data_IF_773874439295
#
_entry.id   IF_773874439295
#
_cell.length_a   1.000
_cell.length_b   1.000
_cell.length_c   1.000
_cell.angle_alpha   90.00
_cell.angle_beta   90.00
_cell.angle_gamma   90.00
#
_symmetry.space_group_name_H-M   'P 1'
#
loop_
_entity.id
_entity.type
_entity.pdbx_description
1 polymer ?
#
# COMPACT_ATOMS: atom_id res chain seq x y z
N UNK A 1 -13.62 -7.73 -8.98
CA UNK A 1 -12.54 -7.29 -9.15
C UNK A 1 -12.57 -6.05 -8.29
N UNK A 2 -11.61 -6.07 -7.65
CA UNK A 2 -11.87 -4.47 -6.24
C UNK A 2 -10.58 -3.30 -7.39
N UNK A 3 -11.16 -2.22 -7.50
CA UNK A 3 -10.37 -1.14 -7.64
C UNK A 3 -10.33 0.24 -7.14
N UNK A 4 -8.93 0.75 -7.77
CA UNK A 4 -8.72 1.81 -6.46
C UNK A 4 -8.95 3.08 -8.12
N UNK A 5 -9.67 3.65 -7.27
CA UNK A 5 -10.48 5.02 -7.94
C UNK A 5 -9.31 6.56 -7.33
N UNK A 6 -8.23 7.03 -7.82
CA UNK A 6 -8.13 8.18 -7.62
C UNK A 6 -8.81 9.72 -8.31
N UNK A 7 -9.39 10.37 -6.99
CA UNK A 7 -9.71 11.87 -7.22
C UNK A 7 -8.83 12.68 -8.63
N UNK A 8 -9.47 13.52 -8.98
CA UNK A 8 -8.36 14.61 -9.87
C UNK A 8 -7.55 15.51 -9.38
N UNK A 9 -7.52 15.38 -7.55
CA UNK A 9 -7.06 16.02 -6.91
C UNK A 9 -5.64 15.13 -6.80
N UNK A 10 -5.97 14.15 -7.01
CA UNK A 10 -4.92 12.66 -6.36
C UNK A 10 -4.27 12.91 -4.84
N UNK A 11 -5.00 13.59 -3.72
CA UNK A 11 -5.52 13.31 -2.80
C UNK A 11 -6.23 12.36 -1.88
N UNK A 12 -7.52 12.63 -3.10
CA UNK A 12 -8.20 11.78 -2.57
C UNK A 12 -8.63 10.67 -3.39
N UNK A 13 -8.87 8.93 -2.64
CA UNK A 13 -9.21 8.13 -3.68
C UNK A 13 -10.13 7.34 -3.02
N UNK A 14 -10.66 6.25 -3.45
CA UNK A 14 -11.39 5.05 -2.83
C UNK A 14 -11.36 3.80 -3.60
N UNK A 15 -11.92 2.50 -2.75
CA UNK A 15 -11.66 1.59 -3.33
C UNK A 15 -12.58 0.77 -3.13
N UNK A 16 -13.25 0.22 -4.65
CA UNK A 16 -14.16 -0.10 -4.92
C UNK A 16 -14.57 -1.75 -5.39
N UNK A 17 -15.41 -2.64 -4.49
CA UNK A 17 -15.58 -3.46 -4.97
C UNK A 17 -16.93 -3.96 -5.58
N UNK A 18 -17.28 -4.40 -6.89
CA UNK A 18 -18.36 -4.06 -7.73
C UNK A 18 -18.25 -2.77 -8.06
N UNK A 19 -19.66 -2.22 -6.94
CA UNK A 19 -20.35 -1.30 -7.17
C UNK A 19 -20.29 -0.41 -6.12
N UNK A 20 -20.05 -0.90 -4.98
CA UNK A 20 -19.91 -0.35 -3.41
C UNK A 20 -18.41 0.11 -3.13
N UNK A 21 -18.91 1.32 -2.46
CA UNK A 21 -17.43 2.13 -2.18
C UNK A 21 -17.18 1.46 -0.86
N UNK A 22 -15.72 0.68 -0.61
CA UNK A 22 -15.45 0.24 0.97
C UNK A 22 -14.86 0.95 1.26
N UNK A 23 -13.95 1.51 1.00
CA UNK A 23 -12.72 2.55 1.85
C UNK A 23 -13.05 3.86 1.31
N UNK A 24 -12.85 4.62 1.94
CA UNK A 24 -12.66 5.96 1.24
C UNK A 24 -11.28 6.88 1.76
N UNK A 25 -10.34 7.28 0.90
CA UNK A 25 -8.87 7.59 1.35
C UNK A 25 -8.42 8.93 1.12
N UNK A 26 -7.47 9.73 2.06
CA UNK A 26 -7.15 10.95 1.75
C UNK A 26 -5.70 10.96 2.10
N UNK A 27 -5.13 11.77 1.49
CA UNK A 27 -4.03 12.83 2.09
C UNK A 27 -4.17 14.36 2.64
N UNK A 28 -3.62 14.59 4.08
CA UNK A 28 -3.54 15.69 4.32
C UNK A 28 -2.93 16.89 2.75
N UNK A 29 -1.95 16.39 2.00
CA UNK A 29 -1.66 17.06 0.94
C UNK A 29 -1.08 16.15 -0.01
N UNK A 30 -1.16 16.52 -1.26
CA UNK A 30 -1.11 15.19 -2.19
C UNK A 30 0.67 14.91 -2.24
N UNK A 31 1.99 15.27 -1.33
CA UNK A 31 3.53 15.13 -1.24
C UNK A 31 3.34 14.20 0.04
N UNK A 32 2.12 14.11 0.87
CA UNK A 32 2.39 13.82 2.19
C UNK A 32 2.23 12.12 1.96
N UNK A 33 3.54 11.39 2.76
CA UNK A 33 3.25 10.37 3.07
C UNK A 33 2.68 9.75 3.86
N UNK A 34 1.26 11.00 4.76
CA UNK A 34 0.26 10.64 5.37
C UNK A 34 -0.56 10.36 5.04
N UNK A 35 -1.59 9.29 5.26
CA UNK A 35 -2.87 8.76 4.98
C UNK A 35 -3.76 8.04 5.94
N UNK A 36 -4.76 8.69 5.41
CA UNK A 36 -5.96 8.58 6.43
C UNK A 36 -7.00 7.79 5.71
N UNK A 37 -8.06 7.22 5.71
CA UNK A 37 -8.74 6.44 5.94
C UNK A 37 -10.14 5.64 6.13
N UNK A 38 -11.22 5.97 6.30
CA UNK A 38 -12.32 5.47 6.66
C UNK A 38 -12.75 3.83 6.47
N UNK A 39 -13.02 2.85 7.41
CA UNK A 39 -13.34 1.46 7.14
C UNK A 39 -14.04 1.28 8.07
N UNK A 40 -15.24 0.60 8.09
CA UNK A 40 -16.03 -0.72 8.94
C UNK A 40 -16.47 0.85 10.21
N UNK A 41 -16.94 1.61 10.12
CA UNK A 41 -17.21 2.43 11.20
C UNK A 41 -15.83 3.14 11.94
N UNK A 42 -14.66 3.12 11.82
CA UNK A 42 -13.10 3.35 12.28
C UNK A 42 -12.57 4.10 11.01
N UNK A 43 -12.09 4.89 11.93
CA UNK A 43 -10.75 6.13 11.36
C UNK A 43 -9.89 5.27 11.64
N UNK A 44 -8.64 5.37 10.68
CA UNK A 44 -7.69 5.12 10.30
C UNK A 44 -6.36 5.77 9.66
N UNK A 45 -5.19 6.07 10.53
CA UNK A 45 -4.06 6.97 10.00
C UNK A 45 -2.76 6.41 9.55
N UNK A 46 -2.08 6.22 8.60
CA UNK A 46 -0.74 5.93 8.37
C UNK A 46 0.28 7.42 8.20
N UNK A 47 1.01 6.92 9.87
CA UNK A 47 1.81 8.36 9.44
C UNK A 47 3.34 8.10 9.97
N UNK A 48 4.41 8.79 9.37
CA UNK A 48 5.58 8.31 10.09
C UNK A 48 5.77 8.95 11.46
N UNK A 49 6.47 8.20 11.94
CA UNK A 49 6.72 8.16 13.79
C UNK A 49 7.16 9.40 13.84
N UNK A 50 8.46 9.65 13.04
CA UNK A 50 9.06 11.03 13.24
C UNK A 50 9.89 11.64 11.99
N UNK A 51 10.32 12.37 11.67
CA UNK A 51 10.96 12.85 10.21
C UNK A 51 12.38 12.27 10.31
N UNK A 52 12.75 11.71 11.42
CA UNK A 52 14.25 10.90 11.36
C UNK A 52 13.67 9.10 11.06
N UNK A 53 12.84 8.66 11.15
CA UNK A 53 12.66 6.80 11.10
C UNK A 53 11.92 7.26 9.96
N UNK A 54 11.86 6.37 9.42
CA UNK A 54 11.47 5.01 8.49
C UNK A 54 10.30 4.73 8.45
N UNK A 55 9.95 4.30 10.04
CA UNK A 55 8.80 3.72 10.55
C UNK A 55 7.58 4.39 10.58
N UNK A 56 6.64 3.49 9.87
CA UNK A 56 4.97 4.34 9.57
C UNK A 56 4.21 3.47 10.65
N UNK A 57 3.83 4.39 11.53
CA UNK A 57 2.54 4.07 12.76
C UNK A 57 1.02 4.00 11.77
N UNK A 58 0.82 2.66 11.95
CA UNK A 58 -0.98 2.33 11.90
C UNK A 58 -1.46 2.64 13.59
N UNK A 59 -2.42 3.61 13.17
CA UNK A 59 -3.79 3.87 14.24
C UNK A 59 -4.75 3.83 13.83
N UNK A 60 -5.10 3.13 14.78
CA UNK A 60 -7.15 3.20 14.51
C UNK A 60 -7.57 4.01 15.32
N UNK A 61 -8.60 5.03 15.47
CA UNK A 61 -9.04 5.91 16.40
C UNK A 61 -8.10 6.04 17.26
N UNK A 62 -6.81 6.75 16.98
CA UNK A 62 -5.96 7.54 17.38
C UNK A 62 -4.48 6.48 18.50
N UNK A 63 -5.17 5.18 18.52
CA UNK A 63 -4.46 4.16 19.48
C UNK A 63 -3.33 3.59 17.99
N UNK A 64 -2.30 2.85 18.07
CA UNK A 64 -1.73 2.15 17.75
C UNK A 64 -1.97 0.49 17.43
N UNK A 65 -1.99 0.40 16.38
CA UNK A 65 -2.34 -0.91 15.87
C UNK A 65 -1.27 -1.70 15.17
N UNK A 66 -0.36 -1.01 14.78
CA UNK A 66 0.75 -1.80 14.20
C UNK A 66 1.48 -0.88 13.46
N UNK A 67 2.65 -0.96 13.02
CA UNK A 67 3.27 -0.63 12.43
C UNK A 67 3.92 -0.91 10.93
N UNK A 68 4.62 -0.02 10.38
CA UNK A 68 5.57 -0.65 8.78
C UNK A 68 7.03 -0.53 9.09
N UNK A 69 7.51 -1.35 8.70
CA UNK A 69 9.25 -1.41 8.94
C UNK A 69 9.75 -1.35 7.63
N UNK A 70 11.06 -0.97 7.42
CA UNK A 70 12.10 -1.51 6.53
C UNK A 70 12.84 -2.65 7.21
N UNK A 71 13.17 -3.55 6.88
CA UNK A 71 14.18 -4.49 7.04
C UNK A 71 15.01 -4.61 5.87
N UNK A 72 16.43 -4.65 6.07
CA UNK A 72 17.51 -5.41 5.06
C UNK A 72 17.43 -5.98 4.43
N UNK A 73 16.40 -7.30 4.59
CA UNK A 73 16.67 -8.19 4.36
C UNK A 73 15.47 -8.68 3.54
N UNK A 74 14.31 -8.02 4.01
CA UNK A 74 12.69 -8.80 3.93
C UNK A 74 12.12 -7.69 3.02
N UNK A 75 12.79 -6.25 3.27
CA UNK A 75 12.16 -5.30 2.57
C UNK A 75 10.72 -4.51 3.97
N UNK A 76 10.11 -3.66 3.15
CA UNK A 76 9.51 -3.47 4.02
C UNK A 76 7.90 -4.49 4.61
N UNK A 77 7.79 -4.32 5.72
CA UNK A 77 6.89 -4.89 6.45
C UNK A 77 6.03 -4.57 7.05
N UNK A 78 4.28 -5.08 7.09
CA UNK A 78 3.26 -4.31 8.31
C UNK A 78 3.20 -5.69 9.26
N UNK A 79 3.44 -5.09 10.71
CA UNK A 79 3.42 -5.84 11.91
C UNK A 79 1.83 -5.12 12.24
N UNK A 80 0.99 -6.09 13.12
CA UNK A 80 -0.32 -5.72 13.68
C UNK A 80 -0.12 -6.23 14.96
N UNK A 81 0.01 -5.52 15.84
CA UNK A 81 0.39 -5.54 17.13
C UNK A 81 -0.88 -6.20 17.92
N UNK A 82 -2.09 -6.11 17.66
CA UNK A 82 -3.42 -6.64 17.82
C UNK A 82 -3.49 -8.61 17.88
N UNK A 83 -2.73 -8.62 16.37
CA UNK A 83 -2.89 -10.13 16.24
C UNK A 83 -2.03 -10.49 15.96
N UNK A 84 -0.47 -9.99 16.31
CA UNK A 84 0.24 -11.04 15.99
C UNK A 84 1.12 -11.40 14.87
N UNK A 85 0.23 -10.51 13.76
CA UNK A 85 0.65 -11.04 12.39
C UNK A 85 1.35 -10.11 11.80
N UNK A 86 2.51 -10.40 10.62
CA UNK A 86 3.53 -10.27 9.99
C UNK A 86 2.85 -10.00 8.67
N UNK A 87 2.93 -8.80 7.81
CA UNK A 87 2.72 -9.51 6.04
C UNK A 87 3.69 -8.26 5.73
N UNK A 88 3.94 -8.70 4.17
CA UNK A 88 4.91 -8.77 3.05
C UNK A 88 4.42 -8.22 1.74
N UNK A 89 5.07 -7.88 1.07
CA UNK A 89 4.72 -7.42 -0.29
C UNK A 89 6.34 -8.02 -1.08
N UNK A 90 5.55 -9.02 -1.95
CA UNK A 90 6.34 -9.53 -3.12
C UNK A 90 5.82 -9.22 -4.12
N UNK A 91 7.04 -8.77 -5.49
CA UNK A 91 6.57 -8.44 -6.49
C UNK A 91 7.14 -8.87 -7.70
N UNK A 92 5.80 -9.54 -8.82
CA UNK A 92 6.68 -10.17 -9.92
C UNK A 92 6.48 -9.31 -10.99
N UNK A 93 7.76 -9.26 -11.36
CA UNK A 93 7.77 -7.76 -12.64
C UNK A 93 7.14 -9.09 -14.06
N UNK A 94 5.86 -8.64 -14.57
CA UNK A 94 5.21 -9.42 -15.81
C UNK A 94 5.51 -8.55 -17.18
N UNK A 95 6.38 -7.69 -16.84
CA UNK A 95 6.78 -6.95 -18.37
C UNK A 95 8.33 -7.25 -18.80
N UNK A 96 7.94 -6.97 -20.18
CA UNK A 96 9.53 -6.59 -21.22
C UNK A 96 9.96 -5.47 -20.49
N UNK A 97 11.20 -4.86 -20.71
CA UNK A 97 11.57 -3.58 -20.26
C UNK A 97 11.01 -2.49 -20.59
N UNK A 98 9.84 -2.72 -21.74
CA UNK A 98 8.78 -1.39 -21.51
C UNK A 98 7.53 -1.57 -21.30
N UNK A 99 7.17 -2.76 -20.67
CA UNK A 99 5.97 -2.53 -19.73
C UNK A 99 5.52 -2.23 -18.61
N UNK A 100 5.14 -0.73 -18.17
CA UNK A 100 5.00 -0.55 -16.82
C UNK A 100 3.79 -1.24 -15.62
N UNK A 101 4.06 -2.57 -16.25
CA UNK A 101 2.47 -3.36 -15.71
C UNK A 101 3.42 -4.05 -14.45
N UNK A 102 3.10 -4.39 -13.30
CA UNK A 102 3.81 -4.58 -11.92
C UNK A 102 2.21 -5.77 -11.79
N UNK A 103 2.58 -6.57 -11.10
CA UNK A 103 2.00 -7.70 -9.76
C UNK A 103 2.87 -7.45 -8.37
N UNK A 104 2.46 -7.08 -7.47
CA UNK A 104 2.19 -7.78 -6.55
C UNK A 104 1.52 -8.05 -5.17
N UNK A 105 1.82 -9.22 -4.69
CA UNK A 105 1.56 -10.19 -3.85
C UNK A 105 1.76 -9.72 -2.54
N UNK A 106 0.50 -9.84 -1.81
CA UNK A 106 0.43 -9.31 -0.11
C UNK A 106 0.26 -10.49 0.43
N UNK A 107 0.56 -10.75 1.28
CA UNK A 107 1.55 -12.23 1.98
C UNK A 107 1.54 -11.91 3.61
N UNK A 108 0.22 -12.76 4.78
CA UNK A 108 0.44 -13.10 5.78
C UNK A 108 2.17 -14.03 5.56
N UNK A 109 3.29 -14.06 6.56
CA UNK A 109 4.07 -14.19 6.82
C UNK A 109 3.62 -15.75 6.80
N UNK A 110 4.53 -16.82 6.26
CA UNK A 110 4.10 -17.93 6.08
C UNK A 110 4.05 -18.69 4.62
N UNK A 111 4.31 -18.19 3.65
CA UNK A 111 4.38 -17.55 2.75
C UNK A 111 2.26 -17.79 2.00
N UNK A 112 1.35 -17.39 2.77
CA UNK A 112 0.19 -17.36 2.57
C UNK A 112 -0.30 -15.54 1.65
N UNK A 113 -0.70 -16.15 0.82
CA UNK A 113 -1.36 -15.14 -0.29
C UNK A 113 -2.30 -14.52 0.16
N UNK A 114 -2.40 -13.11 0.50
CA UNK A 114 -3.70 -12.50 0.71
C UNK A 114 -5.00 -11.84 -0.10
N UNK A 115 -3.74 -11.66 -1.41
CA UNK A 115 -4.30 -10.45 -2.26
C UNK A 115 -2.96 -10.11 -3.37
N UNK A 116 -3.43 -10.18 -4.55
CA UNK A 116 -2.82 -9.57 -5.57
C UNK A 116 -3.06 -8.35 -6.30
N UNK A 117 -1.46 -7.32 -5.59
CA UNK A 117 -2.13 -5.77 -6.73
C UNK A 117 -1.35 -6.00 -8.26
N UNK A 118 -2.62 -5.56 -8.98
CA UNK A 118 -2.41 -5.25 -10.54
C UNK A 118 -1.92 -4.09 -10.86
N UNK A 119 -0.52 -3.33 -11.02
CA UNK A 119 -0.56 -2.16 -11.41
C UNK A 119 -0.21 -1.89 -12.78
N UNK A 120 -0.52 -0.99 -13.24
CA UNK A 120 -0.31 -0.78 -14.93
C UNK A 120 -0.01 1.26 -14.95
N UNK A 121 0.71 1.62 -15.81
CA UNK A 121 0.95 3.12 -15.39
C UNK A 121 0.12 3.18 -17.30
N UNK A 122 -1.03 3.52 -17.60
CA UNK A 122 -1.07 3.76 -18.93
C UNK A 122 -1.47 5.59 -19.27
N UNK A 123 -0.40 5.78 -20.50
CA UNK A 123 -0.67 7.16 -20.88
C UNK A 123 -1.17 8.38 -19.24
N UNK A 124 0.49 8.25 -18.86
CA UNK A 124 0.37 8.79 -17.50
C UNK A 124 -1.05 8.68 -16.32
N UNK A 125 -2.03 7.63 -16.88
CA UNK A 125 -2.92 7.33 -15.58
C UNK A 125 -2.60 6.28 -15.06
N UNK A 126 -2.44 5.92 -13.60
CA UNK A 126 -2.34 4.75 -13.02
C UNK A 126 -3.44 3.96 -13.04
N UNK A 127 -3.22 2.49 -13.54
CA UNK A 127 -4.77 1.58 -13.02
C UNK A 127 -4.36 0.37 -11.85
N UNK A 128 -4.90 0.36 -10.66
CA UNK A 128 -4.57 -0.40 -9.80
C UNK A 128 -6.24 -1.17 -9.98
N UNK A 129 -5.87 -2.35 -9.45
CA UNK A 129 -6.30 -4.06 -9.32
C UNK A 129 -5.97 -4.39 -8.38
N UNK A 130 -7.40 -5.09 -7.59
CA UNK A 130 -6.98 -5.87 -6.46
C UNK A 130 -7.59 -7.45 -7.23
N UNK A 131 -7.08 -8.44 -7.27
CA UNK A 131 -7.42 -9.45 -7.45
C UNK A 131 -7.38 -10.42 -5.53
N UNK A 132 -8.41 -10.67 -5.15
CA UNK A 132 -8.78 -11.52 -3.99
C UNK A 132 -8.31 -13.18 -4.25
N UNK A 133 -7.21 -13.06 -3.10
CA UNK A 133 -7.04 -14.60 -3.14
C UNK A 133 -7.79 -15.51 -1.57
N UNK A 134 -7.11 -14.74 -0.92
CA UNK A 134 -7.51 -15.21 0.89
C UNK A 134 -7.89 -13.71 1.77
N UNK A 135 -8.33 -12.75 0.96
CA UNK A 135 -9.00 -11.71 1.71
C UNK A 135 -10.20 -11.73 2.00
N UNK A 136 -10.92 -11.69 3.66
CA UNK A 136 -11.83 -11.46 4.00
C UNK A 136 -12.31 -10.14 3.97
N UNK A 137 -13.91 -10.01 3.74
CA UNK A 137 -14.25 -8.86 3.49
C UNK A 137 -14.54 -8.31 5.22
N UNK A 138 -13.85 -8.60 6.02
CA UNK A 138 -13.75 -7.91 7.15
C UNK A 138 -12.49 -7.28 7.34
N UNK A 139 -11.54 -7.73 6.39
CA UNK A 139 -10.22 -7.66 6.45
C UNK A 139 -9.87 -6.47 5.30
N UNK A 140 -10.70 -5.79 4.98
CA UNK A 140 -10.11 -4.18 3.68
C UNK A 140 -9.18 -3.82 3.75
N UNK A 141 -9.09 -3.45 5.26
CA UNK A 141 -7.87 -2.64 5.89
C UNK A 141 -6.96 -2.79 5.26
N UNK A 142 -6.58 -4.02 4.99
CA UNK A 142 -5.01 -4.77 4.78
C UNK A 142 -4.99 -4.35 3.29
N UNK A 143 -5.90 -3.53 2.71
CA UNK A 143 -5.42 -3.23 1.10
C UNK A 143 -4.82 -2.08 1.63
N UNK A 144 -4.65 -1.61 2.71
CA UNK A 144 -4.51 0.26 2.34
C UNK A 144 -3.23 -0.01 2.76
N UNK A 145 -2.74 -1.31 3.49
CA UNK A 145 -1.55 -1.69 4.05
C UNK A 145 -0.87 -1.90 2.76
N UNK A 146 -1.39 -3.06 1.95
CA UNK A 146 -0.39 -3.52 0.64
C UNK A 146 -0.41 -2.10 -0.22
N UNK A 147 -1.19 -1.31 -0.70
CA UNK A 147 -1.03 0.01 -1.16
C UNK A 147 0.26 0.85 -0.97
N UNK A 148 0.00 0.73 0.65
CA UNK A 148 1.10 1.60 1.19
C UNK A 148 2.41 0.95 0.71
N UNK A 149 2.66 -0.38 0.97
CA UNK A 149 4.09 -1.56 0.87
C UNK A 149 4.45 -1.53 -0.72
N UNK A 150 3.44 -1.39 -1.45
CA UNK A 150 3.53 -1.10 -3.19
C UNK A 150 4.64 0.49 -3.17
N UNK A 151 3.80 1.52 -3.00
CA UNK A 151 4.33 2.81 -2.89
C UNK A 151 5.49 3.14 -2.38
N UNK A 152 5.73 2.70 -1.02
CA UNK A 152 7.20 2.36 -0.57
C UNK A 152 8.23 1.87 -1.72
N UNK A 153 7.80 0.12 -2.22
CA UNK A 153 8.48 -0.20 -2.93
C UNK A 153 9.34 0.26 -4.04
N UNK A 154 7.65 1.18 -4.77
CA UNK A 154 8.19 2.01 -6.01
C UNK A 154 9.19 3.15 -5.85
N UNK A 155 8.82 3.90 -4.79
CA UNK A 155 10.00 5.28 -4.50
C UNK A 155 11.18 4.44 -4.09
N UNK A 156 11.32 3.89 -3.34
CA UNK A 156 12.58 2.84 -2.98
C UNK A 156 13.61 2.13 -4.62
N UNK A 157 12.94 1.86 -5.34
CA UNK A 157 13.21 1.68 -6.64
C UNK A 157 13.50 2.50 -7.72
N UNK A 158 12.80 3.70 -7.60
CA UNK A 158 13.29 4.91 -8.15
C UNK A 158 13.85 5.85 -7.78
N UNK A 159 14.56 5.63 -6.26
CA UNK A 159 15.93 5.98 -5.66
C UNK A 159 17.09 5.17 -6.01
N UNK A 160 16.68 4.13 -6.12
CA UNK A 160 17.99 3.49 -6.78
C UNK A 160 18.73 3.41 -7.97
N UNK A 161 17.29 3.95 -8.79
CA UNK A 161 17.78 3.96 -10.51
C UNK A 161 18.22 5.39 -10.88
N UNK A 162 18.45 6.37 -10.18
CA UNK A 162 18.78 7.68 -9.86
C UNK A 162 20.43 7.51 -10.14
N UNK A 163 21.01 7.79 -11.28
CA UNK A 163 22.57 7.80 -11.30
C UNK A 163 23.30 8.79 -10.39
N UNK A 164 23.83 8.41 -9.41
CA UNK A 164 24.67 9.26 -8.19
C UNK A 164 25.75 10.01 -9.79
N UNK A 165 25.53 11.39 -10.29
CA UNK A 165 26.87 11.81 -10.70
C UNK A 165 27.60 12.16 -10.06
N UNK A 166 28.81 11.26 -9.55
CA UNK A 166 29.94 11.65 -8.60
C UNK A 166 30.33 12.79 -10.04
N UNK A 167 30.36 13.86 -9.58
CA UNK A 167 31.03 15.10 -9.99
C UNK A 167 32.24 15.18 -9.67
#
# INVERSE_FOLDING_TARGET
MIRVNFEKNYKDWQIIDGDDTIIKATKPKWYSSEVRFFYNGKTYQLKKKSFWKSTIEILQGGQLIGSITNSYRTGYNVNIVNTQKTYSLSQVNKGGMWKTEKEYTFNEIGPKPIFIIKYAMKKFKEKIEIEKINLDDSSYDLIMYGLSLMRLTQMAESAAATPTFHG
#
